data_IF_600678242309
#
_entry.id   IF_600678242309
#
_cell.length_a   1.000
_cell.length_b   1.000
_cell.length_c   1.000
_cell.angle_alpha   90.00
_cell.angle_beta   90.00
_cell.angle_gamma   90.00
#
_symmetry.space_group_name_H-M   'P 1'
#
loop_
_entity.id
_entity.type
_entity.pdbx_description
1 polymer ?
#
# COMPACT_ATOMS: atom_id res chain seq x y z
N UNK A 1 28.69 39.89 -10.14
CA UNK A 1 29.56 38.79 -9.55
C UNK A 1 28.55 37.37 -8.82
N UNK A 2 27.95 38.32 -7.41
CA UNK A 2 27.71 37.69 -6.28
C UNK A 2 26.13 37.29 -6.43
N UNK A 3 25.07 37.69 -7.28
CA UNK A 3 23.83 37.71 -7.91
C UNK A 3 23.80 36.46 -8.77
N UNK A 4 24.90 35.70 -10.02
CA UNK A 4 24.49 34.80 -10.82
C UNK A 4 24.71 33.29 -10.03
N UNK A 5 25.25 33.43 -9.18
CA UNK A 5 25.71 32.15 -8.14
C UNK A 5 24.14 31.97 -7.63
N UNK A 6 23.18 33.09 -7.01
CA UNK A 6 22.22 32.79 -6.03
C UNK A 6 21.06 32.24 -7.04
N UNK A 7 20.92 32.31 -9.00
CA UNK A 7 20.43 31.78 -9.62
C UNK A 7 20.42 30.41 -10.00
N UNK A 8 21.62 30.09 -9.90
CA UNK A 8 22.09 28.40 -10.26
C UNK A 8 21.51 27.38 -9.41
N UNK A 9 20.98 28.12 -7.61
CA UNK A 9 20.75 27.18 -7.03
C UNK A 9 19.35 27.12 -6.93
N UNK A 10 18.47 27.39 -7.55
CA UNK A 10 17.16 27.35 -7.16
C UNK A 10 16.08 26.24 -8.27
N UNK A 11 17.13 25.54 -9.51
CA UNK A 11 16.92 24.38 -10.26
C UNK A 11 16.59 23.18 -9.67
N UNK A 12 17.05 23.33 -8.57
CA UNK A 12 17.02 21.66 -8.08
C UNK A 12 15.97 21.97 -6.92
N UNK A 13 14.71 22.37 -7.78
CA UNK A 13 13.21 22.33 -7.28
C UNK A 13 12.59 21.63 -7.55
N UNK A 14 12.31 20.47 -6.94
CA UNK A 14 11.13 19.29 -6.78
C UNK A 14 10.66 19.01 -8.56
N UNK A 15 11.40 17.73 -8.95
CA UNK A 15 10.89 16.80 -9.93
C UNK A 15 9.62 15.84 -8.99
N UNK A 16 8.60 16.71 -8.95
CA UNK A 16 7.31 16.02 -8.67
C UNK A 16 7.07 14.74 -9.62
N UNK A 17 7.42 13.48 -9.61
CA UNK A 17 7.36 12.66 -10.50
C UNK A 17 6.05 12.06 -9.93
N UNK A 18 5.43 12.16 -11.03
CA UNK A 18 3.84 11.57 -11.14
C UNK A 18 4.18 10.05 -10.31
N UNK A 19 3.68 9.64 -8.89
CA UNK A 19 3.76 7.59 -8.80
C UNK A 19 3.19 7.41 -10.08
N UNK A 20 4.68 6.43 -10.48
CA UNK A 20 4.17 5.35 -11.14
C UNK A 20 4.12 3.95 -10.50
N UNK A 21 2.34 3.74 -10.63
CA UNK A 21 2.76 2.83 -9.61
C UNK A 21 1.93 1.76 -10.85
N UNK A 22 2.18 1.74 -11.97
CA UNK A 22 1.95 0.32 -12.91
C UNK A 22 2.05 -0.45 -12.41
N UNK A 23 3.87 -0.83 -12.08
CA UNK A 23 4.42 -2.33 -11.56
C UNK A 23 3.79 -3.07 -10.39
N UNK A 24 3.46 -1.78 -9.69
CA UNK A 24 2.65 -2.46 -8.44
C UNK A 24 1.62 -2.52 -8.42
N UNK A 25 0.31 -2.02 -9.05
CA UNK A 25 -1.04 -2.66 -9.87
C UNK A 25 -0.54 -3.97 -10.43
N UNK A 26 0.17 -4.31 -11.35
CA UNK A 26 -0.03 -5.15 -12.04
C UNK A 26 0.32 -6.63 -11.25
N UNK A 27 1.36 -6.47 -10.26
CA UNK A 27 1.76 -7.00 -9.24
C UNK A 27 0.44 -7.54 -7.75
N UNK A 28 -0.04 -6.39 -7.65
CA UNK A 28 -1.42 -6.53 -6.83
C UNK A 28 -2.26 -7.44 -7.35
N UNK A 29 -2.62 -6.72 -9.33
CA UNK A 29 -3.52 -7.75 -9.39
C UNK A 29 -2.99 -8.87 -9.55
N UNK A 30 -2.37 -9.75 -9.73
CA UNK A 30 -1.52 -11.20 -9.85
C UNK A 30 -1.79 -11.49 -8.51
N UNK A 31 -1.81 -10.80 -7.15
CA UNK A 31 -1.70 -11.50 -5.75
C UNK A 31 -3.00 -11.55 -5.84
N UNK A 32 -3.79 -10.74 -6.23
CA UNK A 32 -5.30 -10.76 -6.27
C UNK A 32 -6.08 -12.15 -6.98
N UNK A 33 -5.57 -12.74 -8.35
CA UNK A 33 -5.82 -13.25 -9.25
C UNK A 33 -5.32 -14.46 -8.31
N UNK A 34 -4.08 -14.50 -8.20
CA UNK A 34 -3.60 -16.19 -7.87
C UNK A 34 -4.32 -16.76 -6.28
N UNK A 35 -4.79 -15.20 -5.16
CA UNK A 35 -5.67 -16.06 -4.08
C UNK A 35 -6.82 -16.34 -4.70
N UNK A 36 -7.35 -15.60 -5.37
CA UNK A 36 -8.60 -16.31 -6.55
C UNK A 36 -8.87 -17.68 -6.92
N UNK A 37 -7.95 -18.16 -7.42
CA UNK A 37 -7.31 -19.39 -8.07
C UNK A 37 -7.10 -20.44 -6.89
N UNK A 38 -6.04 -20.25 -5.53
CA UNK A 38 -5.98 -20.62 -4.55
C UNK A 38 -7.36 -21.27 -3.66
N UNK A 39 -8.16 -20.09 -3.84
CA UNK A 39 -9.55 -20.27 -3.40
C UNK A 39 -10.53 -21.25 -4.00
N UNK A 40 -10.38 -21.24 -5.06
CA UNK A 40 -11.04 -21.85 -5.97
C UNK A 40 -10.59 -23.38 -5.85
N UNK A 41 -9.70 -23.42 -5.52
CA UNK A 41 -8.78 -25.16 -6.09
C UNK A 41 -9.73 -26.34 -5.15
N UNK A 42 -9.41 -27.14 -5.44
CA UNK A 42 -10.55 -28.40 -5.46
C UNK A 42 -9.49 -29.59 -4.32
N UNK A 43 -8.13 -29.30 -4.07
CA UNK A 43 -7.50 -29.99 -3.67
C UNK A 43 -6.55 -29.28 -2.65
N UNK A 44 -5.95 -29.90 -1.17
CA UNK A 44 -4.85 -28.79 -0.38
C UNK A 44 -3.62 -28.38 -1.25
N UNK A 45 -3.12 -29.23 -2.05
CA UNK A 45 -1.70 -28.86 -3.22
C UNK A 45 -1.84 -27.67 -3.60
N UNK A 46 -2.94 -27.87 -4.77
CA UNK A 46 -3.10 -26.46 -5.58
C UNK A 46 -3.60 -25.52 -5.07
N UNK A 47 -4.50 -25.48 -4.08
CA UNK A 47 -4.03 -24.47 -2.77
C UNK A 47 -3.50 -23.61 -2.54
N UNK A 48 -2.10 -24.69 -2.14
CA UNK A 48 -1.06 -24.17 -1.64
C UNK A 48 -0.41 -23.31 -2.54
N UNK A 49 0.15 -24.19 -3.58
CA UNK A 49 0.59 -23.84 -5.29
C UNK A 49 0.15 -22.50 -5.46
N UNK A 50 -1.46 -22.14 -5.25
CA UNK A 50 -1.63 -20.72 -6.14
C UNK A 50 -1.69 -19.43 -4.60
N UNK A 51 -1.18 -20.28 -3.37
CA UNK A 51 -1.36 -19.12 -2.76
C UNK A 51 -0.03 -18.91 -2.24
N UNK A 52 0.80 -19.46 -3.19
CA UNK A 52 3.16 -19.47 -2.95
C UNK A 52 3.04 -18.43 -4.20
N UNK A 53 2.04 -18.80 -5.15
CA UNK A 53 2.43 -17.49 -5.93
C UNK A 53 1.63 -16.22 -5.95
N UNK A 54 0.24 -15.96 -5.44
CA UNK A 54 0.22 -14.98 -4.46
C UNK A 54 1.03 -14.23 -3.36
N UNK A 55 1.92 -15.29 -3.04
CA UNK A 55 2.77 -14.15 -2.05
C UNK A 55 4.03 -14.04 -2.55
N UNK A 56 4.17 -14.50 -3.33
CA UNK A 56 5.99 -13.68 -4.49
C UNK A 56 5.09 -12.73 -5.29
N UNK A 57 3.83 -12.51 -5.60
CA UNK A 57 3.21 -11.42 -6.37
C UNK A 57 3.18 -10.10 -5.54
N UNK A 58 3.13 -10.50 -4.05
CA UNK A 58 2.50 -9.12 -2.84
C UNK A 58 4.27 -8.79 -2.25
N UNK A 59 5.28 -9.90 -2.79
CA UNK A 59 6.56 -9.61 -2.28
C UNK A 59 7.05 -8.62 -3.15
N UNK A 60 6.46 -8.79 -4.81
CA UNK A 60 7.00 -8.18 -5.79
C UNK A 60 6.53 -6.58 -5.49
N UNK A 61 5.39 -6.74 -5.40
CA UNK A 61 4.39 -5.92 -5.14
C UNK A 61 5.12 -4.47 -4.10
N UNK A 62 5.73 -5.26 -2.93
CA UNK A 62 5.92 -4.48 -1.77
C UNK A 62 7.25 -3.74 -2.34
N UNK A 63 8.51 -4.43 -3.10
CA UNK A 63 9.56 -3.69 -3.55
C UNK A 63 9.38 -2.93 -4.96
N UNK A 64 8.09 -3.18 -5.45
CA UNK A 64 8.03 -2.24 -6.63
C UNK A 64 7.06 -0.76 -5.75
N UNK A 65 6.54 -0.87 -4.66
CA UNK A 65 6.36 0.14 -4.14
C UNK A 65 6.73 1.79 -3.58
N UNK A 66 8.27 0.62 -3.48
CA UNK A 66 9.15 1.66 -3.10
C UNK A 66 9.52 2.47 -4.42
N UNK A 67 8.93 2.62 -5.28
CA UNK A 67 9.18 3.61 -6.42
C UNK A 67 8.02 3.98 -7.00
N UNK A 68 6.64 3.24 -6.22
CA UNK A 68 4.90 4.06 -6.42
C UNK A 68 5.14 5.32 -5.41
N UNK A 69 5.94 4.93 -4.01
CA UNK A 69 5.51 5.60 -3.28
C UNK A 69 4.32 5.57 -2.45
N UNK A 70 3.01 5.14 -2.06
CA UNK A 70 2.26 4.77 -1.95
C UNK A 70 2.25 4.28 -1.13
N UNK A 71 1.72 5.17 0.36
CA UNK A 71 2.14 4.69 1.62
C UNK A 71 1.48 3.63 1.92
N UNK A 72 -0.38 4.26 1.46
CA UNK A 72 -1.53 3.59 1.91
C UNK A 72 -1.58 1.95 1.34
N UNK A 73 -0.54 1.91 0.46
CA UNK A 73 -0.54 0.13 0.20
C UNK A 73 0.54 -0.87 0.75
N UNK A 74 1.22 0.58 2.18
CA UNK A 74 2.17 -1.18 2.82
C UNK A 74 1.35 -1.81 3.49
N UNK A 75 0.84 -1.61 4.37
CA UNK A 75 0.08 -2.12 5.01
C UNK A 75 -0.95 -3.11 4.69
N UNK A 76 -1.47 -2.94 3.72
CA UNK A 76 -2.03 -4.31 2.55
C UNK A 76 -0.71 -5.53 2.18
N UNK A 77 0.24 -4.66 1.65
CA UNK A 77 0.97 -5.50 0.81
C UNK A 77 1.94 -5.96 2.45
N UNK A 78 2.03 -5.86 3.35
CA UNK A 78 2.66 -6.45 4.36
C UNK A 78 2.07 -7.50 5.30
N UNK A 79 0.58 -7.49 5.28
CA UNK A 79 -0.95 -8.23 5.95
C UNK A 79 -0.96 -9.00 4.94
N UNK A 80 -1.06 -9.00 3.31
CA UNK A 80 -1.21 -9.85 2.55
C UNK A 80 -0.03 -10.93 2.37
N UNK A 81 1.03 -10.73 2.97
CA UNK A 81 2.45 -11.60 3.06
C UNK A 81 2.32 -12.64 4.35
N UNK A 82 1.67 -11.41 5.58
CA UNK A 82 2.07 -12.28 6.72
C UNK A 82 0.61 -13.28 6.46
N UNK A 83 -0.41 -13.36 5.97
CA UNK A 83 -1.52 -13.90 6.01
C UNK A 83 -1.23 -15.31 4.44
N UNK A 84 -0.43 -14.88 3.80
CA UNK A 84 0.13 -15.99 2.95
C UNK A 84 0.73 -17.23 3.52
N UNK A 85 2.38 -16.71 4.22
CA UNK A 85 2.46 -16.85 5.06
C UNK A 85 2.69 -17.73 6.06
N UNK A 86 1.63 -17.47 6.84
CA UNK A 86 0.54 -18.47 7.68
C UNK A 86 0.16 -19.33 6.92
N UNK A 87 -1.09 -19.07 5.78
CA UNK A 87 -1.40 -19.96 5.12
C UNK A 87 -0.60 -21.26 4.75
N UNK A 88 0.40 -20.69 4.23
CA UNK A 88 1.34 -22.03 3.73
C UNK A 88 2.12 -22.82 4.50
N UNK A 89 2.42 -22.36 5.77
CA UNK A 89 2.57 -22.70 7.11
C UNK A 89 1.51 -23.67 8.05
N UNK A 90 0.24 -23.50 7.56
CA UNK A 90 -0.77 -24.73 8.02
C UNK A 90 -0.72 -26.09 7.20
N UNK A 91 -0.54 -27.60 7.85
CA UNK A 91 -1.55 -28.23 7.56
C UNK A 91 -2.35 -28.73 7.77
N UNK A 92 -3.93 -27.85 8.22
CA UNK A 92 -5.30 -28.32 7.78
C UNK A 92 -5.46 -27.32 6.72
N UNK A 93 -6.06 -28.01 5.26
CA UNK A 93 -6.58 -27.49 4.64
C UNK A 93 -7.46 -25.92 4.75
N UNK A 94 -8.73 -26.03 6.02
CA UNK A 94 -9.47 -24.99 6.17
C UNK A 94 -8.71 -23.93 6.40
N UNK A 95 -7.94 -24.09 7.19
CA UNK A 95 -7.09 -22.88 7.93
C UNK A 95 -5.95 -22.19 6.96
N UNK A 96 -5.21 -23.28 6.09
CA UNK A 96 -4.60 -22.67 4.80
C UNK A 96 -5.92 -21.72 4.28
N UNK A 97 -6.97 -22.27 3.78
CA UNK A 97 -8.03 -21.19 2.95
C UNK A 97 -8.56 -20.49 3.97
N UNK A 98 -8.80 -20.04 4.81
CA UNK A 98 -8.66 -18.89 6.34
C UNK A 98 -8.05 -18.01 5.74
N UNK A 99 -6.41 -18.12 6.00
CA UNK A 99 -5.54 -17.03 5.62
C UNK A 99 -5.15 -16.89 4.08
N UNK A 100 -5.70 -17.71 3.38
CA UNK A 100 -5.82 -17.36 1.90
C UNK A 100 -6.68 -16.25 1.64
N UNK A 101 -7.94 -16.47 2.03
CA UNK A 101 -9.42 -15.48 1.86
C UNK A 101 -8.68 -14.02 2.64
N UNK A 102 -8.14 -13.87 3.70
CA UNK A 102 -7.68 -12.82 4.24
C UNK A 102 -6.63 -12.01 3.37
N UNK A 103 -5.59 -12.85 2.78
CA UNK A 103 -4.51 -12.00 2.08
C UNK A 103 -5.15 -11.83 0.44
N UNK A 104 -6.45 -12.81 0.05
CA UNK A 104 -7.48 -11.66 -1.11
C UNK A 104 -8.04 -10.43 -0.50
N UNK A 105 -8.74 -10.82 0.70
CA UNK A 105 -9.57 -9.23 1.02
C UNK A 105 -7.88 -7.91 1.44
N UNK A 106 -6.79 -8.62 1.34
CA UNK A 106 -5.39 -7.51 1.04
C UNK A 106 -5.16 -7.48 0.05
N UNK A 107 -5.21 -7.98 -0.52
CA UNK A 107 -5.02 -7.87 -2.08
C UNK A 107 -6.66 -6.80 -3.18
N UNK A 108 -7.51 -6.74 -2.57
CA UNK A 108 -8.71 -6.19 -2.77
C UNK A 108 -8.29 -4.77 -2.34
N UNK A 109 -8.02 -4.24 -1.10
CA UNK A 109 -7.55 -3.04 -0.16
C UNK A 109 -6.59 -2.39 -1.14
N UNK A 110 -5.57 -3.37 -1.41
CA UNK A 110 -4.15 -2.69 -1.60
C UNK A 110 -4.59 -2.01 -3.23
N UNK A 111 -5.49 -2.88 -4.14
CA UNK A 111 -5.61 -2.17 -5.64
C UNK A 111 -6.33 -1.02 -5.27
N UNK A 112 -7.48 -0.87 -4.28
CA UNK A 112 -7.90 0.25 -3.60
C UNK A 112 -6.96 1.05 -3.54
N UNK A 113 -6.15 1.24 -2.53
CA UNK A 113 -5.31 2.04 -2.10
C UNK A 113 -4.34 2.41 -3.15
N UNK A 114 -3.93 1.61 -3.95
CA UNK A 114 -3.09 2.24 -5.70
C UNK A 114 -3.86 3.25 -6.22
N UNK A 115 -5.30 2.81 -6.34
CA UNK A 115 -6.24 3.62 -7.32
C UNK A 115 -6.35 5.26 -6.23
N UNK A 116 -6.81 5.03 -5.36
CA UNK A 116 -6.51 6.42 -4.89
C UNK A 116 -4.96 7.34 -4.67
N UNK A 117 -4.15 6.26 -4.54
CA UNK A 117 -2.69 7.34 -4.78
C UNK A 117 -2.33 7.11 -6.29
N UNK A 118 -3.00 6.57 -7.40
CA UNK A 118 -2.92 7.29 -8.89
C UNK A 118 -3.79 7.97 -9.63
N UNK A 119 -5.05 8.69 -8.30
CA UNK A 119 -6.43 9.23 -9.46
C UNK A 119 -5.29 10.45 -8.66
N UNK A 120 -5.08 11.55 -9.64
CA UNK A 120 -3.55 12.57 -9.27
C UNK A 120 -4.39 13.16 -8.09
N UNK A 121 -3.35 13.74 -7.38
CA UNK A 121 -2.97 14.31 -6.07
C UNK A 121 -4.16 15.97 -6.20
N UNK A 122 -5.45 15.47 -5.82
CA UNK A 122 -6.74 16.07 -5.94
C UNK A 122 -7.25 16.15 -3.81
N UNK A 123 -6.32 15.75 -3.44
CA UNK A 123 -6.25 16.26 -1.66
C UNK A 123 -5.13 17.02 -0.85
N UNK A 124 -5.30 18.23 -1.52
CA UNK A 124 -4.63 18.77 -0.38
C UNK A 124 -4.86 18.70 1.28
N UNK A 125 -3.77 17.86 1.50
CA UNK A 125 -4.15 17.92 3.59
C UNK A 125 -3.95 19.22 4.01
N UNK A 126 -5.11 19.80 4.07
CA UNK A 126 -5.01 20.99 4.73
C UNK A 126 -4.86 21.01 6.22
N UNK A 127 -3.65 20.77 6.50
CA UNK A 127 -3.65 20.70 8.06
C UNK A 127 -4.05 22.25 8.99
N UNK A 128 -4.81 21.80 9.37
CA UNK A 128 -6.05 22.79 10.56
C UNK A 128 -4.97 23.50 11.18
N UNK A 129 -4.52 24.66 11.36
CA UNK A 129 -3.85 24.81 12.68
C UNK A 129 -5.36 25.09 13.21
N UNK A 130 -5.48 24.52 13.98
CA UNK A 130 -6.24 24.89 15.49
C UNK A 130 -5.26 24.83 16.91
N UNK A 131 -4.95 25.91 17.48
CA UNK A 131 -4.68 26.01 18.92
C UNK A 131 -5.08 27.48 19.29
N UNK A 132 -6.14 27.69 19.51
CA UNK A 132 -6.31 27.68 20.77
C UNK A 132 -6.29 28.86 21.75
N UNK A 133 -7.71 29.71 21.66
CA UNK A 133 -8.05 30.82 22.46
C UNK A 133 -7.73 31.03 24.21
N UNK A 134 -6.94 31.62 24.82
CA UNK A 134 -6.84 31.12 26.19
C UNK A 134 -7.74 32.74 26.89
N UNK A 135 -8.27 33.08 26.97
CA UNK A 135 -8.46 33.83 28.39
C UNK A 135 -9.76 33.43 29.29
N UNK A 136 -9.52 33.87 30.38
CA UNK A 136 -10.35 34.47 31.35
C UNK A 136 -10.24 35.82 32.01
N UNK A 137 -10.57 36.66 31.68
CA UNK A 137 -10.80 37.67 32.60
C UNK A 137 -10.83 36.96 34.08
N UNK A 138 -10.69 38.06 35.23
CA UNK A 138 -11.57 38.39 36.36
C UNK A 138 -10.52 40.03 36.92
N UNK A 139 -11.19 40.99 37.08
CA UNK A 139 -11.78 41.87 38.18
C UNK A 139 -10.78 42.44 38.75
N UNK A 140 -10.17 43.30 39.63
CA UNK A 140 -11.09 44.78 39.97
C UNK A 140 -9.89 46.12 40.52
N UNK A 141 -10.53 47.07 40.35
CA UNK A 141 -10.49 48.22 41.46
C UNK A 141 -9.41 49.33 40.50
#
# INVERSE_FOLDING_TARGET
MKFIIAFVLTFFAFTSGSANCNNTYASAGYSLSHAKKSMGANNFEHQQYYAERALSAFEKARTQNENCGCQKAINPILDGIENLETALNQEEWDMSRYYTKRALENAEQLLNNLDICTVGDTHQETSVETSAENSPEEIIA
#
